data_IF_392548411596
#
_entry.id   IF_392548411596
#
_cell.length_a   1.000
_cell.length_b   1.000
_cell.length_c   1.000
_cell.angle_alpha   90.00
_cell.angle_beta   90.00
_cell.angle_gamma   90.00
#
_symmetry.space_group_name_H-M   'P 1'
#
loop_
_entity.id
_entity.type
_entity.pdbx_description
1 polymer ?
#
# COMPACT_ATOMS: atom_id res chain seq x y z
N UNK A 1 18.04 13.23 -2.86
CA UNK A 1 18.10 12.21 -3.65
C UNK A 1 17.99 10.87 -2.49
N UNK A 2 19.39 10.79 -2.03
CA UNK A 2 20.25 9.49 -0.68
C UNK A 2 18.66 9.55 0.38
N UNK A 3 18.00 10.73 0.76
CA UNK A 3 17.25 10.49 2.19
C UNK A 3 15.97 10.24 1.78
N UNK A 4 15.44 10.57 0.42
CA UNK A 4 14.29 10.44 0.03
C UNK A 4 14.09 8.76 -0.25
N UNK A 5 14.84 8.01 -0.59
CA UNK A 5 15.05 7.12 -1.25
C UNK A 5 14.98 6.39 0.00
N UNK A 6 15.88 6.38 1.07
CA UNK A 6 16.55 5.44 2.20
C UNK A 6 14.82 5.44 3.23
N UNK A 7 14.38 6.64 3.49
CA UNK A 7 13.02 7.06 4.22
C UNK A 7 11.66 6.12 3.70
N UNK A 8 11.66 6.01 1.99
CA UNK A 8 10.71 4.98 0.98
C UNK A 8 11.41 3.49 1.55
N UNK A 9 11.75 3.35 1.51
CA UNK A 9 12.43 1.53 1.90
C UNK A 9 12.54 1.41 3.03
N UNK A 10 12.47 2.42 3.88
CA UNK A 10 12.36 2.22 5.51
C UNK A 10 10.61 1.75 5.66
N UNK A 11 9.96 3.10 5.16
CA UNK A 11 8.34 2.97 5.42
C UNK A 11 7.45 1.89 4.95
N UNK A 12 8.32 1.09 3.50
CA UNK A 12 7.88 0.06 2.86
C UNK A 12 7.92 -0.85 3.58
N UNK A 13 9.08 -1.06 4.30
CA UNK A 13 9.58 -2.77 4.89
C UNK A 13 8.11 -2.45 6.51
N UNK A 14 8.38 -1.07 7.30
CA UNK A 14 7.40 -1.12 8.30
C UNK A 14 6.00 -1.43 7.90
N UNK A 15 5.33 -0.95 6.82
CA UNK A 15 4.55 -1.16 6.37
C UNK A 15 3.85 -2.51 6.51
N UNK A 16 5.26 -3.23 5.42
CA UNK A 16 5.01 -4.58 5.26
C UNK A 16 5.10 -5.53 6.95
N UNK A 17 6.01 -5.39 7.60
CA UNK A 17 6.05 -5.92 9.05
C UNK A 17 4.86 -5.53 9.79
N UNK A 18 3.89 -4.53 9.80
CA UNK A 18 3.30 -4.01 10.89
C UNK A 18 1.94 -4.96 10.02
N UNK A 19 1.83 -5.29 8.75
CA UNK A 19 1.05 -6.63 8.28
C UNK A 19 1.46 -7.89 8.67
N UNK A 20 2.43 -7.80 8.93
CA UNK A 20 2.88 -9.59 9.33
C UNK A 20 2.79 -9.89 10.85
N UNK A 21 2.65 -8.17 11.61
CA UNK A 21 3.03 -8.26 12.99
C UNK A 21 1.25 -8.45 13.43
N UNK A 22 0.61 -7.81 12.67
CA UNK A 22 -1.34 -8.28 12.91
C UNK A 22 -1.09 -10.05 12.79
N UNK A 23 -0.52 -10.72 12.26
CA UNK A 23 -1.10 -11.66 11.85
C UNK A 23 -0.21 -13.25 13.17
N UNK A 24 1.13 -12.41 13.66
CA UNK A 24 1.10 -13.26 14.90
C UNK A 24 2.37 -12.57 15.74
N UNK A 25 2.06 -11.96 17.44
CA UNK A 25 2.82 -11.45 18.09
C UNK A 25 4.30 -11.69 18.18
N UNK A 26 4.59 -13.10 17.68
CA UNK A 26 5.92 -13.35 17.82
C UNK A 26 7.29 -12.76 16.74
N UNK A 27 6.11 -11.95 15.85
CA UNK A 27 7.08 -11.41 15.17
C UNK A 27 7.27 -9.87 15.44
N UNK A 28 6.84 -9.52 16.65
CA UNK A 28 7.08 -8.25 17.13
C UNK A 28 8.50 -7.86 18.46
N UNK A 29 9.25 -8.77 18.62
CA UNK A 29 10.03 -9.00 19.38
C UNK A 29 11.66 -9.00 18.22
N UNK A 30 11.63 -9.46 16.80
CA UNK A 30 12.60 -9.42 15.96
C UNK A 30 11.93 -8.35 14.85
N UNK A 31 11.66 -7.22 14.37
CA UNK A 31 11.33 -6.88 13.66
C UNK A 31 12.82 -5.90 13.04
N UNK A 32 13.56 -5.42 13.51
CA UNK A 32 14.67 -5.34 13.10
C UNK A 32 15.41 -6.49 12.52
N UNK A 33 15.61 -7.44 13.12
CA UNK A 33 15.80 -8.91 11.58
C UNK A 33 15.35 -9.04 10.68
N UNK A 34 13.94 -9.02 10.83
CA UNK A 34 12.68 -9.49 9.94
C UNK A 34 13.30 -8.12 8.07
N UNK A 35 12.99 -6.84 8.99
CA UNK A 35 13.44 -5.51 8.19
C UNK A 35 14.65 -5.92 6.78
N UNK A 36 15.83 -6.21 8.00
CA UNK A 36 17.20 -6.25 7.37
C UNK A 36 17.10 -7.83 6.46
N UNK A 37 16.22 -8.79 7.27
CA UNK A 37 16.15 -9.89 5.79
C UNK A 37 15.39 -9.68 4.80
N UNK A 38 14.24 -8.71 4.98
CA UNK A 38 13.35 -8.50 3.80
C UNK A 38 14.25 -7.89 3.12
N UNK A 39 15.14 -6.06 3.09
CA UNK A 39 15.88 -5.94 2.33
C UNK A 39 17.10 -6.55 1.42
N UNK A 40 17.77 -7.54 2.39
CA UNK A 40 18.44 -8.45 1.81
C UNK A 40 17.83 -9.03 0.63
N UNK A 41 16.83 -9.39 1.14
CA UNK A 41 16.11 -10.74 0.14
C UNK A 41 15.66 -9.56 -1.53
N UNK A 42 14.91 -8.57 -1.18
CA UNK A 42 14.70 -7.97 -2.00
C UNK A 42 15.90 -7.25 -2.75
N UNK A 43 17.00 -7.22 -2.15
CA UNK A 43 17.81 -6.39 -2.96
C UNK A 43 18.79 -7.98 -3.96
N UNK A 44 18.56 -8.79 -3.49
CA UNK A 44 18.94 -10.61 -4.24
C UNK A 44 18.16 -10.55 -5.59
N UNK A 45 16.62 -10.44 -5.42
CA UNK A 45 15.50 -10.47 -6.14
C UNK A 45 15.58 -9.44 -7.42
N UNK A 46 16.20 -8.28 -6.57
CA UNK A 46 16.11 -7.10 -8.20
C UNK A 46 17.70 -7.44 -8.92
N UNK A 47 18.69 -7.61 -8.09
CA UNK A 47 19.65 -8.31 -8.94
C UNK A 47 19.35 -9.40 -9.85
N UNK A 48 18.74 -10.12 -10.00
CA UNK A 48 18.48 -11.93 -10.35
C UNK A 48 17.56 -11.05 -11.57
N UNK A 49 16.69 -10.44 -11.43
CA UNK A 49 15.40 -10.44 -12.51
C UNK A 49 15.74 -9.15 -13.44
N UNK A 50 16.51 -8.08 -13.34
CA UNK A 50 17.34 -6.98 -14.21
C UNK A 50 15.96 -6.52 -14.82
N UNK A 51 14.80 -6.53 -14.73
CA UNK A 51 13.84 -6.09 -15.48
C UNK A 51 12.61 -4.73 -14.30
N UNK A 52 13.72 -3.40 -14.22
CA UNK A 52 13.39 -2.54 -13.23
C UNK A 52 11.94 -2.05 -13.95
N UNK A 53 11.58 -1.99 -15.56
CA UNK A 53 10.59 -1.76 -16.23
C UNK A 53 9.31 -2.06 -15.66
N UNK A 54 9.40 -3.50 -16.05
CA UNK A 54 8.07 -4.51 -15.43
C UNK A 54 7.94 -4.59 -14.20
N UNK A 55 8.77 -4.62 -13.31
CA UNK A 55 8.55 -3.90 -11.85
C UNK A 55 7.56 -3.07 -11.25
N UNK A 56 8.17 -2.21 -11.86
CA UNK A 56 7.75 0.03 -11.78
C UNK A 56 6.51 -0.16 -12.33
N UNK A 57 5.78 -0.85 -13.46
CA UNK A 57 4.84 -0.72 -13.89
C UNK A 57 3.41 -1.89 -13.59
N UNK A 58 4.37 -3.10 -12.63
CA UNK A 58 3.48 -3.94 -12.10
C UNK A 58 2.92 -3.32 -10.69
N UNK A 59 4.22 -2.62 -10.09
CA UNK A 59 4.28 -1.93 -8.51
C UNK A 59 2.81 -0.70 -8.82
N UNK A 60 2.85 -0.34 -10.58
CA UNK A 60 2.42 1.22 -10.36
C UNK A 60 0.71 1.22 -10.71
N UNK A 61 0.37 -0.40 -11.21
CA UNK A 61 -0.64 -0.96 -11.19
C UNK A 61 -1.31 -1.49 -10.12
N UNK A 62 -0.54 -1.97 -8.85
CA UNK A 62 -1.18 -2.34 -7.54
C UNK A 62 -1.02 -1.26 -7.03
N UNK A 63 -0.33 -0.34 -7.03
CA UNK A 63 -0.54 0.79 -5.81
C UNK A 63 -1.70 1.82 -6.15
N UNK A 64 -1.87 1.46 -7.68
CA UNK A 64 -3.69 2.37 -8.53
C UNK A 64 -4.67 1.62 -7.83
N UNK A 65 -4.80 0.78 -7.74
CA UNK A 65 -5.28 -0.29 -6.99
C UNK A 65 -5.70 -0.62 -5.23
N UNK A 66 -4.40 -0.07 -4.39
CA UNK A 66 -4.42 -0.17 -3.01
C UNK A 66 -5.20 0.85 -2.45
N UNK A 67 -5.01 2.03 -3.01
CA UNK A 67 -5.33 3.31 -2.65
C UNK A 67 -7.14 3.25 -2.25
N UNK A 68 -7.53 2.85 -3.82
CA UNK A 68 -9.11 2.91 -3.52
C UNK A 68 -9.57 2.11 -2.44
N UNK A 69 -9.16 0.81 -2.31
CA UNK A 69 -9.33 -0.18 -1.46
C UNK A 69 -9.43 0.03 0.02
N UNK A 70 -8.16 1.01 0.09
CA UNK A 70 -7.49 1.28 1.60
C UNK A 70 -8.56 2.02 1.74
N UNK A 71 -8.72 2.90 1.22
CA UNK A 71 -9.72 4.29 1.49
C UNK A 71 -10.75 3.80 1.70
N UNK A 72 -11.62 3.50 0.48
CA UNK A 72 -13.10 2.90 0.76
C UNK A 72 -13.11 1.86 2.03
N UNK A 73 -12.30 0.78 2.62
CA UNK A 73 -12.51 0.17 4.09
C UNK A 73 -12.31 1.17 4.70
N UNK A 74 -11.26 2.33 4.98
CA UNK A 74 -11.41 2.90 6.16
C UNK A 74 -12.64 4.00 6.12
N UNK A 75 -13.07 4.43 4.97
CA UNK A 75 -14.65 5.23 5.06
C UNK A 75 -15.62 4.74 5.73
N UNK A 76 -15.68 3.03 5.17
CA UNK A 76 -16.73 2.16 6.19
C UNK A 76 -16.36 1.78 7.32
N UNK A 77 -15.41 1.89 7.63
CA UNK A 77 -14.50 1.86 9.27
C UNK A 77 -14.90 3.11 10.39
N UNK A 78 -15.02 4.07 9.26
CA UNK A 78 -15.22 5.40 10.17
C UNK A 78 -16.78 5.17 10.72
N UNK A 79 -17.47 4.87 10.09
CA UNK A 79 -18.93 4.82 10.41
C UNK A 79 -19.00 3.22 11.43
N UNK A 80 -18.05 2.66 11.95
CA UNK A 80 -18.78 1.29 12.70
C UNK A 80 -17.76 2.65 14.06
N UNK A 81 -19.25 2.43 15.11
CA UNK A 81 -18.99 2.97 16.44
C UNK A 81 -18.40 2.01 17.10
N UNK A 82 -18.12 0.68 17.19
CA UNK A 82 -16.82 -0.30 17.11
C UNK A 82 -15.52 -0.08 17.16
N UNK A 83 -15.33 0.82 15.84
CA UNK A 83 -13.61 0.99 15.65
C UNK A 83 -13.36 2.51 16.45
N UNK A 84 -14.59 3.52 16.36
CA UNK A 84 -14.24 4.70 16.22
C UNK A 84 -14.57 5.43 17.86
N UNK A 85 -15.00 4.55 18.40
CA UNK A 85 -15.89 4.85 19.63
C UNK A 85 -17.06 6.07 19.46
N UNK A 86 -16.80 7.30 20.60
CA UNK A 86 -17.82 8.16 20.26
C UNK A 86 -17.81 9.66 19.29
N UNK A 87 -16.89 9.14 18.22
CA UNK A 87 -16.52 10.08 17.37
C UNK A 87 -17.30 9.80 16.35
N UNK A 88 -18.29 11.06 15.97
CA UNK A 88 -18.90 11.58 14.54
C UNK A 88 -18.01 11.86 13.48
N UNK A 89 -17.85 10.77 12.48
CA UNK A 89 -17.51 11.07 11.56
C UNK A 89 -18.23 12.26 10.59
N UNK A 90 -18.05 13.33 10.38
CA UNK A 90 -18.66 14.24 9.80
C UNK A 90 -19.27 13.70 7.86
N UNK A 91 -20.70 13.85 7.69
CA UNK A 91 -21.22 13.10 6.44
C UNK A 91 -20.60 13.62 5.52
N UNK A 92 -20.64 15.03 5.75
CA UNK A 92 -19.38 16.24 4.57
C UNK A 92 -18.17 15.43 4.28
N UNK A 93 -16.87 15.01 4.89
CA UNK A 93 -15.71 14.47 4.93
C UNK A 93 -16.39 12.71 4.26
N UNK A 94 -17.21 12.08 3.89
CA UNK A 94 -17.31 11.13 3.96
C UNK A 94 -18.04 11.21 1.94
N UNK A 95 -18.75 12.07 1.82
CA UNK A 95 -19.40 12.79 0.80
C UNK A 95 -17.78 13.15 -0.08
N UNK A 96 -17.19 13.88 0.36
CA UNK A 96 -15.43 13.92 -0.37
C UNK A 96 -14.60 12.45 -0.72
N UNK A 97 -14.82 11.92 0.56
CA UNK A 97 -13.71 10.75 0.53
C UNK A 97 -14.71 9.53 -0.28
N UNK A 98 -15.70 9.53 -0.76
CA UNK A 98 -16.10 8.53 -1.57
C UNK A 98 -16.13 9.18 -2.92
N UNK A 99 -16.33 10.34 -3.43
CA UNK A 99 -16.23 10.85 -4.04
C UNK A 99 -14.69 10.79 -5.02
N UNK A 100 -13.67 10.84 -4.02
CA UNK A 100 -12.58 10.74 -4.35
C UNK A 100 -12.05 9.18 -4.35
N UNK A 101 -12.81 8.31 -4.03
CA UNK A 101 -12.34 6.55 -3.95
C UNK A 101 -13.24 6.68 -5.09
N UNK A 102 -14.23 6.75 -5.83
CA UNK A 102 -14.82 6.57 -7.56
C UNK A 102 -13.94 7.40 -8.29
N UNK A 103 -13.27 8.38 -8.24
CA UNK A 103 -12.45 8.86 -8.97
C UNK A 103 -11.14 7.97 -9.17
N UNK A 104 -10.57 7.66 -7.93
CA UNK A 104 -9.49 6.75 -7.51
C UNK A 104 -9.65 5.55 -8.61
N UNK A 105 -11.10 4.47 -8.51
CA UNK A 105 -10.80 3.61 -8.65
C UNK A 105 -11.57 3.20 -10.30
N UNK A 106 -11.76 4.40 -11.06
CA UNK A 106 -12.09 4.98 -12.47
C UNK A 106 -10.38 5.31 -13.02
N UNK A 107 -10.06 5.38 -11.91
CA UNK A 107 -8.15 6.58 -12.26
C UNK A 107 -7.55 4.77 -12.16
N UNK A 108 -7.45 3.90 -11.06
CA UNK A 108 -6.78 2.59 -11.00
C UNK A 108 -7.30 1.67 -12.50
N UNK A 109 -8.49 1.77 -12.45
CA UNK A 109 -8.78 0.85 -13.50
C UNK A 109 -7.96 1.14 -14.36
N UNK A 110 -8.29 2.08 -15.58
CA UNK A 110 -8.07 2.65 -16.54
C UNK A 110 -6.19 2.65 -16.71
N UNK A 111 -5.53 2.52 -15.59
CA UNK A 111 -4.16 2.52 -15.44
C UNK A 111 -3.54 0.87 -15.44
N UNK A 112 -4.67 0.47 -15.02
CA UNK A 112 -4.49 -0.92 -14.92
C UNK A 112 -4.82 -1.55 -16.39
N UNK A 113 -5.67 -1.27 -17.24
CA UNK A 113 -5.79 -1.37 -18.50
C UNK A 113 -4.75 -0.70 -19.41
N UNK A 114 -4.39 -0.03 -19.58
CA UNK A 114 -3.21 1.08 -19.92
C UNK A 114 -1.85 0.13 -20.04
N UNK A 115 -1.95 0.19 -18.63
CA UNK A 115 -0.38 -0.99 -18.31
C UNK A 115 -0.32 -2.87 -18.53
N UNK A 116 -1.26 -2.89 -18.17
CA UNK A 116 -1.58 -4.58 -19.02
C UNK A 116 -1.59 -4.51 -20.41
N UNK A 117 -1.86 -3.40 -21.11
CA UNK A 117 -1.92 -2.98 -22.47
C UNK A 117 -0.52 -3.01 -22.81
N UNK A 118 0.88 -2.78 -22.17
CA UNK A 118 2.09 -1.92 -22.49
C UNK A 118 2.96 -3.80 -22.31
N UNK A 119 2.24 -4.51 -21.29
CA UNK A 119 3.02 -5.68 -21.03
C UNK A 119 2.80 -6.86 -22.27
N UNK A 120 1.91 -6.84 -22.76
CA UNK A 120 1.80 -7.34 -24.24
C UNK A 120 1.70 -6.80 -25.39
#
# INVERSE_FOLDING_TARGET
MAAAAITSVIGSAYTSVSFIKSFNEKIAQYENWVIIGFITVSTLVFLTIGQPVTLLILAGALNGLILPISLGTMLVAAYKKKIVGDYKHPLWLTIFGSFVVVIMAVMGVYTLFKQLGQLF
#
